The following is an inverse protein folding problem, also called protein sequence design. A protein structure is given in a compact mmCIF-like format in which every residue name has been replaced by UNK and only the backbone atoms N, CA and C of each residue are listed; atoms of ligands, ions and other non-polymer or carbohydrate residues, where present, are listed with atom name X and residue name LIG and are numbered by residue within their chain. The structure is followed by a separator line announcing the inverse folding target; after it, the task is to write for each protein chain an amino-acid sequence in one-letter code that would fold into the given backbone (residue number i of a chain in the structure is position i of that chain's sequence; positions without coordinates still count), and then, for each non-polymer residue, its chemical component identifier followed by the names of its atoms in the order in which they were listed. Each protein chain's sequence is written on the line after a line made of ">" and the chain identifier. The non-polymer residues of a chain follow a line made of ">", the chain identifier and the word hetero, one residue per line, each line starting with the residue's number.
data_IF_568102276413
#
_entry.id   IF_568102276413
#
_cell.length_a   1.000
_cell.length_b   1.000
_cell.length_c   1.000
_cell.angle_alpha   90.00
_cell.angle_beta   90.00
_cell.angle_gamma   90.00
#
_symmetry.space_group_name_H-M   'P 1'
#
loop_
_entity.id
_entity.type
_entity.pdbx_description
1 polymer ?
#
# COMPACT_ATOMS: atom_id res chain seq x y z
N UNK A 1 -13.39 1.96 13.77
CA UNK A 1 -12.37 2.55 13.37
C UNK A 1 -12.41 3.34 12.53
N UNK A 2 -11.53 4.82 12.81
CA UNK A 2 -11.02 5.90 11.99
C UNK A 2 -9.65 5.53 11.64
N UNK A 3 -8.99 6.06 10.48
CA UNK A 3 -7.64 6.02 9.83
C UNK A 3 -7.27 7.52 9.32
N UNK A 4 -6.42 8.01 10.05
CA UNK A 4 -5.92 8.90 9.73
C UNK A 4 -4.44 8.57 8.74
N UNK A 5 -4.52 9.48 7.68
CA UNK A 5 -3.51 9.23 7.03
C UNK A 5 -2.59 10.81 6.72
N UNK A 6 -1.47 9.89 7.67
CA UNK A 6 -0.14 10.80 7.85
C UNK A 6 0.71 11.46 6.86
N UNK A 7 0.81 12.43 6.01
CA UNK A 7 1.99 12.71 5.19
C UNK A 7 2.80 12.67 5.84
N UNK A 8 3.62 11.97 4.90
CA UNK A 8 5.79 11.54 5.39
C UNK A 8 6.39 11.70 4.33
N UNK A 9 7.69 12.75 4.96
CA UNK A 9 9.05 12.87 3.70
C UNK A 9 8.14 13.68 2.64
N UNK A 10 8.66 13.09 1.32
CA UNK A 10 8.45 13.83 -0.41
C UNK A 10 6.69 13.19 -0.45
N UNK A 11 6.54 12.20 -0.44
CA UNK A 11 5.49 11.76 -0.67
C UNK A 11 5.00 10.00 -0.20
N UNK A 12 5.63 9.78 1.04
CA UNK A 12 5.34 8.69 1.87
C UNK A 12 3.95 9.00 2.66
N UNK A 13 2.95 7.96 3.13
CA UNK A 13 2.05 7.71 3.82
C UNK A 13 2.37 6.84 5.05
N UNK A 14 2.33 7.58 6.14
CA UNK A 14 2.28 6.78 7.42
C UNK A 14 0.19 6.55 7.76
N UNK A 15 0.12 5.52 8.56
CA UNK A 15 -1.37 5.31 8.77
C UNK A 15 -1.97 5.36 10.46
N UNK A 16 -2.48 6.18 10.91
CA UNK A 16 -2.87 5.94 12.45
C UNK A 16 -4.37 5.67 12.88
N UNK A 17 -4.54 4.49 13.21
CA UNK A 17 -5.37 3.83 13.43
C UNK A 17 -5.96 4.48 14.84
N UNK A 18 -7.40 4.69 14.94
CA UNK A 18 -7.50 4.57 16.28
C UNK A 18 -9.17 4.79 16.64
N UNK A 19 -9.96 4.65 17.79
CA UNK A 19 -10.91 4.69 18.14
C UNK A 19 -11.61 5.47 19.24
N UNK A 20 -12.45 5.38 19.63
CA UNK A 20 -13.17 6.26 20.72
C UNK A 20 -12.46 6.27 22.21
N UNK A 21 -11.84 5.32 22.05
CA UNK A 21 -10.96 4.35 23.68
C UNK A 21 -9.69 5.10 23.50
N UNK A 22 -8.81 5.95 22.71
CA UNK A 22 -8.05 6.99 22.79
C UNK A 22 -6.82 5.49 22.57
N UNK A 23 -6.70 4.93 22.16
CA UNK A 23 -6.00 3.72 21.69
C UNK A 23 -5.75 3.93 20.71
N UNK A 24 -4.24 3.33 20.14
CA UNK A 24 -3.81 3.78 18.54
C UNK A 24 -2.77 2.82 18.51
N UNK A 25 -2.90 2.67 16.94
CA UNK A 25 -1.94 1.87 15.93
C UNK A 25 -1.10 2.48 14.86
N UNK A 26 0.13 2.43 14.31
CA UNK A 26 0.59 3.01 13.85
C UNK A 26 0.89 1.80 12.42
N UNK A 27 0.96 2.33 11.16
CA UNK A 27 1.27 1.53 10.04
C UNK A 27 2.52 2.34 9.29
N UNK A 28 3.59 1.33 9.48
CA UNK A 28 4.82 2.37 8.19
C UNK A 28 5.46 3.52 8.89
N UNK A 29 6.00 3.66 9.94
CA UNK A 29 6.20 5.24 10.39
C UNK A 29 7.42 5.50 9.97
N UNK A 30 7.44 6.48 8.87
CA UNK A 30 8.60 7.24 7.81
C UNK A 30 9.67 8.05 8.87
N UNK A 31 8.46 9.10 9.54
CA UNK A 31 8.98 10.07 10.81
C UNK A 31 7.89 10.38 11.54
N UNK A 32 8.88 9.85 12.69
CA UNK A 32 7.90 9.85 14.38
C UNK A 32 7.33 11.03 14.62
N UNK A 33 8.08 12.19 13.92
CA UNK A 33 7.27 13.50 14.72
C UNK A 33 6.20 13.97 13.92
N UNK A 34 5.58 13.74 12.95
CA UNK A 34 4.24 13.97 12.60
C UNK A 34 3.16 12.85 12.80
N UNK A 35 3.46 11.78 13.46
CA UNK A 35 2.65 11.01 14.28
C UNK A 35 2.55 11.54 15.36
N UNK A 36 3.69 11.39 16.28
CA UNK A 36 3.74 12.01 17.82
C UNK A 36 3.22 12.76 17.75
N UNK A 37 2.84 14.57 17.21
CA UNK A 37 2.33 15.45 17.10
C UNK A 37 0.73 14.98 16.86
N UNK A 38 0.19 14.62 15.97
CA UNK A 38 -1.23 14.14 15.94
C UNK A 38 -1.13 13.01 17.15
N UNK A 39 -1.01 12.36 17.45
CA UNK A 39 -0.99 11.89 18.97
C UNK A 39 -1.33 12.17 20.22
N UNK A 40 -0.67 13.50 20.12
CA UNK A 40 -0.89 14.42 21.21
C UNK A 40 -1.91 15.46 21.09
N UNK A 41 -2.43 16.04 20.09
CA UNK A 41 -3.27 16.86 19.80
C UNK A 41 -4.66 16.17 19.59
N UNK A 42 -4.36 14.83 19.59
CA UNK A 42 -5.80 13.90 19.75
C UNK A 42 -5.99 13.29 21.10
N UNK A 43 -4.45 13.11 22.06
CA UNK A 43 -4.25 12.34 23.02
C UNK A 43 -4.46 10.80 23.39
N UNK A 44 -3.74 10.66 22.17
CA UNK A 44 -4.10 8.89 21.61
C UNK A 44 -2.69 8.19 22.75
N UNK A 45 -2.96 7.52 22.85
CA UNK A 45 -1.96 6.03 23.34
C UNK A 45 -1.55 5.31 22.20
N UNK A 46 0.20 4.82 21.61
CA UNK A 46 0.24 4.00 20.32
C UNK A 46 0.41 3.33 21.19
N UNK A 47 -0.26 1.86 20.68
CA UNK A 47 0.29 0.34 21.56
C UNK A 47 0.56 -0.42 20.60
N UNK A 48 0.69 -0.36 19.27
CA UNK A 48 0.90 -0.98 17.91
C UNK A 48 1.77 -0.53 17.09
N UNK A 49 2.94 -0.80 16.61
CA UNK A 49 3.34 -0.46 15.12
C UNK A 49 3.60 -1.86 14.67
N UNK A 50 2.71 -1.39 13.15
CA UNK A 50 2.70 -2.73 12.57
C UNK A 50 3.52 -2.09 10.94
N UNK A 51 5.12 -2.82 10.59
CA UNK A 51 5.71 -2.41 9.55
C UNK A 51 5.36 -3.73 8.43
N UNK A 52 5.04 -3.01 6.82
CA UNK A 52 5.18 -3.87 5.82
C UNK A 52 6.48 -4.60 5.28
N UNK A 53 7.42 -3.91 5.16
CA UNK A 53 8.74 -3.94 5.14
C UNK A 53 10.18 -3.48 5.58
N UNK A 54 11.14 -3.54 5.26
CA UNK A 54 12.54 -2.99 5.69
C UNK A 54 12.72 -1.47 5.58
N UNK A 55 12.44 -1.13 4.29
CA UNK A 55 12.61 -0.27 3.88
C UNK A 55 12.53 1.31 5.26
N UNK A 56 13.93 2.17 5.15
CA UNK A 56 14.27 3.21 5.97
C UNK A 56 13.17 4.14 5.71
N UNK A 57 12.49 4.12 4.82
CA UNK A 57 10.88 5.21 4.75
C UNK A 57 9.63 4.64 5.46
N UNK A 58 9.74 3.31 5.54
CA UNK A 58 8.77 2.82 6.23
C UNK A 58 8.77 2.87 7.69
N UNK A 59 10.55 2.67 8.24
CA UNK A 59 10.68 2.20 9.76
C UNK A 59 11.51 3.31 10.08
N UNK A 60 11.83 4.13 9.79
CA UNK A 60 13.23 5.00 10.53
C UNK A 60 12.59 5.92 11.30
N UNK A 61 11.26 5.97 11.73
CA UNK A 61 10.40 6.73 12.63
C UNK A 61 10.08 5.66 14.15
N UNK A 62 10.59 4.43 13.87
CA UNK A 62 10.29 3.57 15.31
C UNK A 62 10.20 4.15 15.99
N UNK A 63 12.20 4.41 15.69
CA UNK A 63 12.35 4.35 17.35
C UNK A 63 12.55 5.64 18.15
N UNK A 64 11.92 6.80 17.41
CA UNK A 64 11.22 8.13 18.15
C UNK A 64 9.84 7.59 18.45
N UNK A 65 9.01 6.55 17.90
CA UNK A 65 8.04 6.35 18.74
C UNK A 65 7.74 5.69 19.97
N UNK A 66 8.99 4.69 19.58
CA UNK A 66 9.51 3.77 21.54
C UNK A 66 9.91 4.90 22.32
N UNK A 67 10.38 6.24 21.66
CA UNK A 67 11.08 6.74 23.06
C UNK A 67 9.97 7.79 23.65
N UNK A 68 9.34 7.69 22.64
CA UNK A 68 7.85 8.38 23.70
C UNK A 68 6.44 7.17 24.22
N UNK A 69 6.64 6.27 23.33
CA UNK A 69 5.99 4.87 23.79
C UNK A 69 6.29 3.78 23.87
N UNK A 70 7.28 3.62 25.62
CA UNK A 70 8.41 2.50 25.70
C UNK A 70 7.59 1.01 26.01
N UNK A 71 6.72 0.78 25.94
CA UNK A 71 5.57 -0.18 26.14
C UNK A 71 5.27 -0.65 24.48
N UNK A 72 5.48 -0.11 23.60
CA UNK A 72 4.50 -0.28 22.03
C UNK A 72 5.53 -1.24 21.68
N UNK A 73 4.16 -1.98 21.00
CA UNK A 73 4.20 -3.48 20.22
C UNK A 73 4.82 -3.04 19.15
N UNK A 74 6.28 -4.18 18.55
CA UNK A 74 6.28 -3.78 17.10
C UNK A 74 5.89 -5.15 16.50
N UNK A 75 5.15 -5.10 15.29
CA UNK A 75 4.92 -6.26 14.89
C UNK A 75 5.78 -6.36 13.42
N UNK A 76 6.77 -6.63 12.83
CA UNK A 76 6.73 -6.55 11.37
C UNK A 76 7.15 -8.48 10.56
N UNK A 77 7.50 -8.42 9.26
CA UNK A 77 7.84 -9.33 8.71
C UNK A 77 9.38 -9.74 9.01
N UNK A 78 10.36 -9.59 9.74
CA UNK A 78 11.69 -9.74 10.23
C UNK A 78 12.31 -9.15 11.22
N UNK A 79 13.22 -9.57 11.73
CA UNK A 79 13.81 -9.84 13.11
C UNK A 79 14.68 -8.61 12.42
N UNK A 80 15.61 -8.48 11.38
CA UNK A 80 16.03 -7.72 11.48
C UNK A 80 16.16 -6.04 11.33
N UNK A 81 14.14 -5.76 10.78
CA UNK A 81 13.77 -4.60 11.52
C UNK A 81 14.52 -4.52 12.99
N UNK A 82 14.81 -3.24 13.04
CA UNK A 82 14.89 -2.64 14.74
C UNK A 82 13.87 -2.87 15.64
N UNK A 83 14.25 -2.84 16.86
CA UNK A 83 13.36 -3.62 18.00
C UNK A 83 11.63 -4.25 17.45
N UNK A 84 11.84 -5.34 16.52
CA UNK A 84 11.03 -6.45 16.40
C UNK A 84 10.23 -6.87 17.51
N UNK A 85 9.57 -7.26 18.11
CA UNK A 85 8.86 -8.12 19.49
C UNK A 85 8.09 -9.10 18.64
N UNK A 86 7.23 -8.69 17.44
CA UNK A 86 6.45 -10.26 17.29
C UNK A 86 6.85 -10.14 15.59
N UNK A 87 7.62 -11.20 14.66
CA UNK A 87 7.84 -11.34 14.03
C UNK A 87 6.21 -12.00 13.23
N UNK A 88 5.91 -11.43 12.27
CA UNK A 88 4.31 -11.82 11.29
C UNK A 88 5.01 -12.81 10.27
N UNK A 89 4.27 -13.84 9.77
CA UNK A 89 4.02 -14.72 8.45
C UNK A 89 2.98 -14.83 8.28
N UNK A 90 2.56 -15.14 6.79
CA UNK A 90 2.00 -15.38 5.85
C UNK A 90 0.97 -16.11 6.86
N UNK A 91 -0.53 -15.74 6.78
CA UNK A 91 -1.51 -16.34 7.14
C UNK A 91 -1.49 -16.27 8.73
N UNK A 92 -0.97 -15.46 9.37
CA UNK A 92 -1.27 -15.35 11.12
C UNK A 92 -2.21 -14.05 11.05
N UNK A 93 -2.86 -14.34 12.43
CA UNK A 93 -4.02 -12.61 12.58
C UNK A 93 -3.18 -12.22 13.60
N UNK A 94 -3.40 -11.22 13.56
CA UNK A 94 -2.90 -10.31 14.46
C UNK A 94 -4.23 -9.30 14.94
N UNK A 95 -4.44 -9.52 16.26
CA UNK A 95 -4.95 -8.71 16.88
C UNK A 95 -4.25 -7.27 17.16
N UNK A 96 -4.70 -6.37 17.16
CA UNK A 96 -4.44 -4.92 17.65
C UNK A 96 -5.33 -4.46 18.80
N UNK A 97 -5.22 -3.12 19.32
CA UNK A 97 -6.30 -2.68 20.21
C UNK A 97 -7.74 -2.25 19.11
N UNK A 98 -7.84 -2.45 18.39
CA UNK A 98 -8.69 -2.30 17.04
C UNK A 98 -9.46 -2.64 16.09
N UNK A 99 -9.09 -3.92 15.94
CA UNK A 99 -8.96 -4.64 15.01
C UNK A 99 -8.06 -6.25 14.79
N UNK A 100 -8.54 -7.00 14.33
CA UNK A 100 -7.92 -8.33 13.36
C UNK A 100 -7.43 -8.00 12.02
N UNK A 101 -5.91 -7.90 11.87
CA UNK A 101 -5.20 -8.04 10.49
C UNK A 101 -5.21 -9.49 10.12
N UNK A 102 -5.45 -10.34 9.01
CA UNK A 102 -4.80 -11.18 8.01
C UNK A 102 -3.55 -10.76 7.78
N UNK A 103 -2.45 -11.28 7.84
CA UNK A 103 -1.51 -11.05 7.22
C UNK A 103 -0.94 -11.79 5.79
N UNK A 104 -0.53 -11.13 5.07
CA UNK A 104 -0.65 -11.87 3.37
C UNK A 104 0.81 -11.37 3.05
N UNK A 105 1.71 -12.22 2.81
CA UNK A 105 3.13 -12.41 1.97
C UNK A 105 2.88 -11.98 0.80
N UNK A 106 3.09 -11.06 0.58
CA UNK A 106 4.03 -10.50 -0.91
C UNK A 106 5.20 -10.04 -1.41
N UNK A 107 6.33 -10.95 -1.39
CA UNK A 107 7.35 -11.09 -2.14
C UNK A 107 7.63 -10.05 -3.29
N UNK A 108 8.28 -9.68 -3.95
CA UNK A 108 8.58 -8.49 -5.12
C UNK A 108 9.08 -7.03 -4.73
N UNK A 109 8.63 -6.28 -4.43
CA UNK A 109 9.42 -5.04 -3.89
C UNK A 109 10.62 -5.32 -3.06
N UNK A 110 9.83 -6.07 -2.03
CA UNK A 110 10.89 -6.39 -1.00
C UNK A 110 10.89 -8.46 -0.83
N UNK A 111 11.53 -9.23 -0.50
CA UNK A 111 11.46 -10.50 0.14
C UNK A 111 11.02 -10.65 1.11
N UNK A 112 10.96 -9.53 2.36
CA UNK A 112 10.39 -9.25 3.02
C UNK A 112 8.82 -9.32 3.48
N UNK A 113 8.08 -8.15 1.94
CA UNK A 113 7.18 -7.58 1.90
C UNK A 113 5.91 -8.57 2.52
N UNK A 114 5.17 -8.19 3.14
CA UNK A 114 3.82 -8.71 3.99
C UNK A 114 2.39 -7.28 3.93
N UNK A 115 1.32 -7.68 3.78
CA UNK A 115 0.14 -6.71 3.78
C UNK A 115 -0.70 -6.84 4.76
N UNK A 116 -1.21 -5.88 5.45
CA UNK A 116 -2.34 -6.26 6.60
C UNK A 116 -3.80 -6.16 5.83
N UNK A 117 -4.48 -7.16 5.64
CA UNK A 117 -6.25 -7.30 5.46
C UNK A 117 -6.53 -7.08 6.64
N UNK A 118 -7.65 -6.43 6.95
CA UNK A 118 -8.46 -6.17 8.04
C UNK A 118 -10.27 -6.64 7.31
N UNK A 119 -10.44 -7.54 7.29
CA UNK A 119 -11.45 -8.41 6.70
C UNK A 119 -12.83 -7.95 6.89
N UNK A 120 -12.96 -7.64 8.32
CA UNK A 120 -14.11 -7.06 9.01
C UNK A 120 -14.73 -5.44 8.58
N UNK A 121 -13.16 -4.80 8.21
CA UNK A 121 -13.53 -3.65 7.97
C UNK A 121 -13.45 -3.26 6.36
N UNK A 122 -13.08 -4.43 5.49
CA UNK A 122 -12.85 -4.43 3.72
C UNK A 122 -11.35 -3.38 3.87
N UNK A 123 -10.55 -3.03 4.74
CA UNK A 123 -9.57 -2.55 4.62
C UNK A 123 -8.51 -2.74 4.65
N UNK A 124 -7.29 -2.58 3.19
CA UNK A 124 -6.14 -3.40 3.04
C UNK A 124 -4.81 -2.21 3.54
N UNK A 125 -4.12 -2.29 4.36
CA UNK A 125 -2.53 -1.58 4.04
C UNK A 125 -1.35 -2.49 3.54
N UNK A 126 -1.47 -2.22 2.16
CA UNK A 126 -0.23 -3.11 1.09
C UNK A 126 0.69 -2.15 0.90
N UNK A 127 1.04 -1.12 1.40
CA UNK A 127 2.69 -0.74 1.33
C UNK A 127 3.28 -0.66 0.29
N UNK A 128 4.08 -0.95 -0.27
CA UNK A 128 4.92 -1.06 -1.49
C UNK A 128 4.34 -1.87 -2.74
N UNK A 129 3.35 -2.88 -2.54
CA UNK A 129 3.05 -3.97 -3.05
C UNK A 129 1.89 -3.27 -4.37
N UNK A 130 1.05 -2.78 -4.08
CA UNK A 130 0.25 -1.44 -4.70
C UNK A 130 0.26 -0.75 -4.61
N UNK A 131 -0.15 0.29 -5.91
CA UNK A 131 -0.43 1.65 -5.68
C UNK A 131 -1.20 1.74 -6.75
N UNK A 132 -2.36 3.15 -6.59
CA UNK A 132 -2.90 3.57 -7.33
C UNK A 132 -2.63 3.52 -8.87
N UNK A 133 -3.38 2.73 -9.67
CA UNK A 133 -2.52 2.80 -11.40
C UNK A 133 -1.36 2.09 -11.32
N UNK A 134 -0.93 1.58 -10.51
CA UNK A 134 0.63 0.89 -10.43
C UNK A 134 0.89 -0.02 -9.19
N UNK A 135 2.22 -0.64 -9.38
CA UNK A 135 2.46 -1.33 -7.92
C UNK A 135 4.08 -0.86 -7.73
N UNK A 136 4.41 -1.59 -7.05
CA UNK A 136 6.18 -1.28 -6.79
C UNK A 136 7.13 -1.63 -7.67
N UNK A 137 8.23 -0.77 -7.50
CA UNK A 137 8.91 -1.58 -8.02
C UNK A 137 9.78 -2.65 -7.62
N UNK A 138 10.60 -3.83 -8.41
CA UNK A 138 10.93 -4.93 -8.12
C UNK A 138 12.58 -4.62 -7.79
N UNK A 139 13.14 -4.73 -6.21
CA UNK A 139 14.39 -4.42 -6.01
C UNK A 139 14.89 -5.65 -5.63
N UNK A 140 14.41 -6.22 -5.02
CA UNK A 140 14.93 -8.03 -4.28
C UNK A 140 14.33 -9.08 -4.67
N UNK A 141 12.80 -9.20 -5.01
CA UNK A 141 12.61 -10.41 -5.64
C UNK A 141 12.22 -10.42 -7.20
N UNK A 142 11.25 -11.05 -7.62
CA UNK A 142 11.61 -11.64 -9.06
C UNK A 142 10.44 -10.57 -9.69
N UNK A 143 10.46 -10.58 -10.98
CA UNK A 143 8.78 -10.32 -11.70
C UNK A 143 7.52 -11.05 -11.33
N UNK A 144 8.15 -12.54 -11.02
CA UNK A 144 7.36 -13.77 -11.02
C UNK A 144 6.17 -13.21 -9.79
N UNK A 145 7.53 -13.36 -8.54
CA UNK A 145 6.94 -12.86 -7.20
C UNK A 145 6.28 -11.57 -7.03
N UNK A 146 6.43 -10.86 -7.97
CA UNK A 146 5.11 -9.57 -7.54
C UNK A 146 4.05 -9.72 -8.15
N UNK A 147 3.96 -10.48 -9.52
CA UNK A 147 2.99 -10.64 -10.05
C UNK A 147 1.93 -12.07 -9.30
N UNK A 148 2.81 -12.49 -8.73
CA UNK A 148 1.88 -13.40 -7.55
C UNK A 148 1.33 -13.35 -6.84
N UNK A 149 1.99 -11.99 -5.91
CA UNK A 149 1.59 -11.07 -5.14
C UNK A 149 0.34 -10.17 -4.81
N UNK A 150 0.52 -9.70 -6.40
CA UNK A 150 -0.96 -9.16 -7.01
C UNK A 150 -2.05 -9.52 -6.73
N UNK A 151 -1.61 -10.78 -7.87
CA UNK A 151 -2.97 -11.75 -7.77
C UNK A 151 -3.70 -12.03 -6.48
N UNK A 152 -2.85 -11.75 -5.47
CA UNK A 152 -3.43 -12.25 -4.42
C UNK A 152 -4.74 -11.18 -3.74
N UNK A 153 -4.15 -9.72 -3.86
CA UNK A 153 -4.59 -8.76 -3.72
C UNK A 153 -5.50 -8.86 -4.80
N UNK A 154 -5.84 -8.96 -5.90
CA UNK A 154 -7.06 -8.96 -6.97
C UNK A 154 -7.84 -9.97 -6.57
N UNK A 155 -7.39 -10.99 -5.65
CA UNK A 155 -8.63 -12.23 -5.15
C UNK A 155 -9.24 -11.57 -3.81
N UNK A 156 -9.22 -10.78 -3.50
CA UNK A 156 -9.87 -9.37 -2.20
C UNK A 156 -11.12 -9.18 -2.78
N UNK A 157 -12.43 -9.27 -1.70
CA UNK A 157 -13.22 -8.21 -2.14
C UNK A 157 -13.51 -6.83 -2.78
N UNK A 158 -13.69 -6.69 -4.03
CA UNK A 158 -13.53 -5.67 -4.45
C UNK A 158 -14.06 -4.53 -3.56
N UNK A 159 -14.80 -4.18 -2.64
CA UNK A 159 -15.22 -3.32 -2.02
C UNK A 159 -14.22 -2.64 -0.68
N UNK A 160 -13.25 -3.69 -1.10
CA UNK A 160 -11.84 -3.60 -0.05
C UNK A 160 -11.55 -1.64 -0.26
N UNK A 161 -11.34 -1.18 0.75
CA UNK A 161 -10.40 0.61 0.83
C UNK A 161 -9.01 0.08 1.21
N UNK A 162 -8.26 0.60 0.13
CA UNK A 162 -6.66 0.42 -0.01
C UNK A 162 -6.06 1.86 0.23
N UNK A 163 -4.93 1.17 1.29
CA UNK A 163 -3.70 2.26 1.37
C UNK A 163 -2.48 1.94 1.45
N UNK A 164 -2.15 2.91 0.58
CA UNK A 164 -0.70 2.29 -0.21
C UNK A 164 0.48 3.44 0.18
N UNK A 165 1.98 2.79 0.61
CA UNK A 165 3.00 3.82 1.10
C UNK A 165 3.12 4.83 0.27
N UNK A 166 2.57 5.51 -1.05
CA UNK A 166 3.38 6.63 -1.63
C UNK A 166 1.94 7.05 -2.40
N UNK A 167 2.40 8.36 -2.43
CA UNK A 167 1.14 9.29 -3.64
C UNK A 167 2.08 9.10 -4.82
N UNK A 168 1.88 7.84 -5.89
CA UNK A 168 2.43 7.88 -7.17
C UNK A 168 1.51 8.19 -7.89
N UNK A 169 -0.03 8.75 -7.92
CA UNK A 169 -0.82 8.28 -8.43
C UNK A 169 -0.76 9.40 -10.01
N UNK A 170 -0.41 10.13 -9.96
CA UNK A 170 -0.72 11.01 -11.13
C UNK A 170 0.91 10.51 -12.14
N UNK A 171 1.92 10.49 -11.49
CA UNK A 171 2.84 9.23 -11.99
C UNK A 171 2.91 8.30 -12.79
N UNK A 172 2.03 7.41 -12.23
CA UNK A 172 1.35 6.05 -12.70
C UNK A 172 0.42 6.21 -14.11
N UNK A 173 -0.55 7.29 -13.58
CA UNK A 173 -1.90 7.56 -14.30
C UNK A 173 -1.01 8.19 -15.88
N UNK A 174 0.28 9.02 -15.93
CA UNK A 174 0.95 9.43 -17.00
C UNK A 174 1.55 8.60 -17.75
N UNK A 175 2.17 7.52 -17.00
CA UNK A 175 2.94 6.11 -17.51
C UNK A 175 1.93 5.71 -18.28
N UNK A 176 1.17 5.09 -17.80
CA UNK A 176 -0.28 4.47 -18.07
C UNK A 176 -0.93 4.91 -19.77
N UNK A 177 -1.21 6.29 -19.94
CA UNK A 177 -1.95 6.87 -21.14
C UNK A 177 -0.53 6.99 -22.19
N UNK A 178 0.47 7.35 -21.68
CA UNK A 178 1.64 7.36 -22.54
C UNK A 178 2.52 6.04 -23.53
N UNK A 179 2.56 5.27 -22.07
CA UNK A 179 2.64 3.80 -22.68
C UNK A 179 1.62 3.35 -23.74
N UNK A 180 0.53 3.30 -23.01
CA UNK A 180 -0.58 2.48 -24.22
C UNK A 180 -1.09 3.19 -25.06
N UNK A 181 -0.93 4.47 -25.37
CA UNK A 181 -2.11 5.74 -25.80
C UNK A 181 -3.35 5.27 -25.79
N UNK A 182 -3.47 5.18 -24.91
CA UNK A 182 -5.19 4.98 -24.66
C UNK A 182 -5.86 6.18 -23.79
N UNK A 183 -5.84 7.52 -23.88
CA UNK A 183 -5.34 8.68 -22.96
C UNK A 183 -7.24 8.81 -22.79
N UNK A 184 -7.92 8.62 -23.99
CA UNK A 184 -9.62 8.50 -24.00
C UNK A 184 -10.45 7.71 -22.81
N UNK A 185 -9.50 6.49 -22.40
CA UNK A 185 -9.92 5.36 -21.76
C UNK A 185 -9.66 5.84 -20.12
N UNK A 186 -8.89 6.57 -19.69
CA UNK A 186 -8.35 7.15 -18.69
C UNK A 186 -9.01 8.66 -18.51
N UNK A 187 -9.46 9.29 -19.31
CA UNK A 187 -10.28 10.23 -19.15
C UNK A 187 -10.88 10.55 -17.54
N UNK A 188 -12.09 9.57 -17.51
CA UNK A 188 -12.79 9.52 -16.34
C UNK A 188 -11.55 9.40 -15.17
N UNK A 189 -10.90 8.35 -15.40
CA UNK A 189 -10.20 7.84 -14.09
C UNK A 189 -9.70 9.27 -13.55
N UNK A 190 -8.32 10.41 -14.45
CA UNK A 190 -7.62 11.26 -14.50
C UNK A 190 -8.91 12.53 -13.70
N UNK A 191 -10.06 12.79 -14.33
CA UNK A 191 -10.71 13.56 -13.59
C UNK A 191 -11.11 13.62 -12.11
N UNK A 192 -11.48 11.88 -11.78
CA UNK A 192 -11.71 11.35 -10.50
C UNK A 192 -10.45 11.51 -9.71
N UNK A 193 -9.15 11.14 -10.01
CA UNK A 193 -8.19 11.42 -9.36
C UNK A 193 -7.70 13.11 -8.83
N UNK A 194 -7.74 13.95 -9.71
CA UNK A 194 -7.94 15.59 -10.23
C UNK A 194 -8.96 15.89 -8.81
N UNK A 195 -9.63 15.52 -8.88
CA UNK A 195 -10.79 15.95 -7.62
C UNK A 195 -10.52 15.32 -6.36
N UNK A 196 -10.21 14.35 -6.07
CA UNK A 196 -9.74 13.87 -4.61
C UNK A 196 -8.42 14.79 -4.67
N UNK A 197 -7.42 14.84 -5.39
CA UNK A 197 -6.21 15.36 -5.43
C UNK A 197 -6.70 17.02 -4.58
N UNK A 198 -7.47 17.56 -5.73
CA UNK A 198 -8.10 18.59 -5.32
C UNK A 198 -8.83 19.72 -4.31
N UNK A 199 -9.63 18.05 -3.53
CA UNK A 199 -10.74 18.51 -2.50
C UNK A 199 -9.98 17.96 -0.93
N UNK A 200 -8.90 16.69 -1.35
CA UNK A 200 -8.52 16.01 -0.39
C UNK A 200 -6.81 16.22 0.11
N UNK A 201 -5.50 16.87 -1.05
CA UNK A 201 -4.40 16.82 -1.16
C UNK A 201 -4.30 15.46 -1.24
N UNK A 202 -4.79 14.42 -1.26
CA UNK A 202 -4.14 13.13 -1.62
C UNK A 202 -5.29 12.08 -2.46
N UNK A 203 -4.68 11.38 -2.89
CA UNK A 203 -5.89 10.30 -3.89
C UNK A 203 -5.79 8.57 -3.52
N UNK A 204 -5.34 8.64 -1.92
CA UNK A 204 -5.39 8.01 -1.51
C UNK A 204 -6.64 8.19 -0.24
N UNK A 205 -7.43 7.24 0.48
CA UNK A 205 -7.37 5.51 -0.49
C UNK A 205 -8.33 5.57 -1.06
N UNK A 206 -8.40 4.68 -1.79
CA UNK A 206 -9.12 4.32 -2.85
C UNK A 206 -9.58 2.99 -2.79
N UNK A 207 -10.56 2.52 -3.88
CA UNK A 207 -11.06 1.16 -3.88
C UNK A 207 -10.12 0.29 -4.73
N UNK A 208 -10.43 -1.20 -4.37
CA UNK A 208 -10.08 -1.94 -5.23
C UNK A 208 -10.71 -2.38 -6.59
N UNK A 209 -12.24 -1.99 -6.20
CA UNK A 209 -13.22 -2.40 -8.21
C UNK A 209 -12.44 -1.40 -8.77
N UNK A 210 -12.17 -0.21 -8.82
CA UNK A 210 -11.19 0.95 -9.40
C UNK A 210 -10.24 0.27 -10.51
N UNK A 211 -9.02 -0.22 -9.05
CA UNK A 211 -7.83 -0.83 -9.83
C UNK A 211 -8.25 -1.99 -10.64
N UNK A 212 -8.81 -2.81 -10.27
CA UNK A 212 -9.25 -4.03 -10.72
C UNK A 212 -9.89 -4.00 -12.29
N UNK A 213 -10.58 -2.39 -12.23
CA UNK A 213 -11.00 -2.02 -13.72
C UNK A 213 -9.47 -1.42 -14.75
N UNK A 214 -8.60 -0.36 -14.01
CA UNK A 214 -7.80 0.29 -14.68
C UNK A 214 -6.84 -0.01 -14.44
N UNK A 215 -6.08 -0.40 -13.20
CA UNK A 215 -4.97 -0.86 -13.27
C UNK A 215 -4.38 -2.50 -14.20
N UNK A 216 -3.37 -2.01 -14.94
CA UNK A 216 -2.94 -3.57 -15.60
C UNK A 216 -1.55 -3.90 -15.10
N UNK A 217 -1.61 -3.44 -14.08
CA UNK A 217 -0.28 -4.15 -13.27
C UNK A 217 -1.30 -5.15 -12.32
N UNK A 218 -2.46 -4.90 -11.93
CA UNK A 218 -3.01 -5.23 -11.05
C UNK A 218 -3.88 -6.77 -11.66
N UNK A 219 -4.62 -5.96 -12.70
CA UNK A 219 -5.71 -7.09 -13.54
C UNK A 219 -5.12 -6.91 -14.85
N UNK A 220 -4.90 -8.25 -15.49
CA UNK A 220 -4.56 -8.32 -16.89
C UNK A 220 -6.12 -8.60 -17.70
N UNK A 221 -6.95 -9.11 -16.93
CA UNK A 221 -7.82 -10.01 -17.28
C UNK A 221 -9.30 -8.68 -17.52
N UNK A 222 -8.98 -7.70 -16.99
CA UNK A 222 -10.04 -6.50 -17.35
C UNK A 222 -10.34 -6.18 -19.19
N UNK A 223 -11.47 -5.94 -18.73
CA UNK A 223 -11.39 -5.49 -20.05
C UNK A 223 -10.36 -4.64 -21.07
N UNK A 224 -9.75 -3.63 -20.29
CA UNK A 224 -8.83 -2.94 -21.08
C UNK A 224 -7.57 -3.67 -21.18
N UNK A 225 -7.36 -4.69 -20.02
CA UNK A 225 -6.20 -5.21 -20.54
C UNK A 225 -6.39 -6.74 -21.23
N UNK A 226 -7.52 -7.02 -21.53
CA UNK A 226 -8.02 -8.05 -22.34
C UNK A 226 -7.52 -7.18 -24.38
N UNK A 227 -7.92 -6.22 -24.30
CA UNK A 227 -8.01 -5.58 -25.44
C UNK A 227 -6.31 -5.45 -25.71
N UNK A 228 -5.47 -4.73 -24.81
CA UNK A 228 -4.28 -4.72 -25.04
C UNK A 228 -3.16 -5.89 -25.25
N UNK A 229 -3.10 -6.72 -24.01
CA UNK A 229 -3.08 -8.08 -24.65
C UNK A 229 -3.11 -8.63 -26.18
N UNK A 230 -4.52 -8.68 -26.58
CA UNK A 230 -4.66 -9.03 -27.97
C UNK A 230 -3.63 -8.06 -28.62
N UNK A 231 -3.86 -7.19 -28.91
CA UNK A 231 -3.48 -6.22 -29.51
C UNK A 231 -1.36 -6.31 -29.29
N UNK A 232 -1.07 -7.04 -28.22
CA UNK A 232 0.28 -7.23 -28.64
C UNK A 232 1.01 -8.38 -28.38
N UNK A 233 -0.38 -9.48 -28.54
CA UNK A 233 0.38 -10.89 -28.43
C UNK A 233 0.97 -11.21 -27.10
N UNK A 234 0.32 -10.66 -26.44
CA UNK A 234 1.00 -11.25 -25.05
C UNK A 234 -0.33 -11.94 -23.70
N UNK A 235 0.04 -12.78 -23.41
CA UNK A 235 0.20 -13.77 -22.05
C UNK A 235 -0.45 -12.54 -21.11
N UNK A 236 -0.55 -12.91 -19.59
CA UNK A 236 -1.06 -12.37 -18.96
C UNK A 236 0.41 -11.12 -18.01
N UNK A 237 1.09 -12.59 -17.70
CA UNK A 237 2.72 -11.90 -17.22
C UNK A 237 3.26 -11.27 -18.09
N UNK A 238 3.38 -11.87 -19.31
CA UNK A 238 3.94 -10.85 -20.22
C UNK A 238 3.66 -9.37 -20.50
N UNK A 239 2.45 -8.85 -20.22
CA UNK A 239 2.07 -7.67 -19.98
C UNK A 239 2.34 -6.81 -18.77
N UNK A 240 2.39 -7.99 -18.02
CA UNK A 240 2.86 -7.42 -16.51
C UNK A 240 3.89 -7.10 -16.38
N UNK A 241 4.81 -7.86 -17.36
CA UNK A 241 6.28 -7.90 -17.07
C UNK A 241 7.29 -6.78 -18.28
N UNK A 242 6.22 -6.32 -19.11
CA UNK A 242 6.46 -5.58 -20.33
C UNK A 242 6.11 -3.90 -19.82
N UNK A 243 5.08 -3.95 -18.50
CA UNK A 243 4.43 -2.36 -17.84
C UNK A 243 5.64 -2.35 -17.32
N UNK A 244 5.82 -3.54 -16.37
CA UNK A 244 6.96 -2.89 -15.22
C UNK A 244 7.99 -2.76 -15.82
N UNK A 245 9.16 -3.43 -16.69
CA UNK A 245 9.74 -2.73 -17.18
C UNK A 245 9.83 -1.53 -17.64
N UNK A 246 8.72 -1.05 -18.57
CA UNK A 246 8.70 0.26 -19.61
C UNK A 246 8.72 1.37 -18.73
N UNK A 247 8.01 1.18 -16.83
CA UNK A 247 7.93 2.41 -15.65
C UNK A 247 9.34 2.18 -15.19
N UNK A 248 10.33 1.19 -15.24
CA UNK A 248 11.44 1.74 -14.67
C UNK A 248 12.14 2.36 -15.34
N UNK A 249 11.87 2.67 -16.37
CA UNK A 249 13.00 3.01 -17.48
C UNK A 249 11.97 4.77 -18.17
N UNK A 250 10.87 4.77 -17.07
CA UNK A 250 9.62 6.01 -17.16
C UNK A 250 10.16 7.26 -16.42
#
# INVERSE_FOLDING_TARGET
>A
MKVEIINQLKDNYSFVLYNDTLKSCVIDPADSNPILNFALENNLTIEDIFITHHHKDHTSGVKGILNAFPEVNIHSPSAQIENTRFILRNGDEVNSCLNTFRIIKTPGHTLDHIIFYDENNGVLFCGDTLFRLGCGRVFEGTLNEMFNSLKKINELDKNTIIYCGHEYTISNLNFLEKTLKKESVYLLVRNKINDDLNNKGKSVPFLLEDEKQYNLFLNQNSKLGTIIKKELGFTEFELFAYLRKAKDNF
#
